data_IF_140547996761
#
_entry.id   IF_140547996761
#
_cell.length_a   1.000
_cell.length_b   1.000
_cell.length_c   1.000
_cell.angle_alpha   90.00
_cell.angle_beta   90.00
_cell.angle_gamma   90.00
#
_symmetry.space_group_name_H-M   'P 1'
#
loop_
_entity.id
_entity.type
_entity.pdbx_description
1 polymer ?
#
# COMPACT_ATOMS: atom_id res chain seq x y z
N UNK A 1 17.24 -8.42 -6.31
CA UNK A 1 18.27 -6.92 -5.26
C UNK A 1 19.44 -7.67 -5.71
N UNK A 2 20.09 -8.13 -5.51
CA UNK A 2 21.25 -8.96 -5.49
C UNK A 2 22.29 -8.67 -7.03
N UNK A 3 21.44 -9.33 -8.23
CA UNK A 3 21.76 -8.90 -9.22
C UNK A 3 22.14 -7.01 -9.47
N UNK A 4 21.06 -6.43 -9.16
CA UNK A 4 21.47 -5.03 -9.18
C UNK A 4 22.58 -4.73 -8.67
N UNK A 5 22.78 -5.05 -7.55
CA UNK A 5 23.60 -4.29 -6.32
C UNK A 5 25.30 -5.32 -7.05
N UNK A 6 25.63 -5.97 -7.66
CA UNK A 6 26.20 -6.85 -8.29
C UNK A 6 26.86 -5.64 -9.56
N UNK A 7 25.62 -5.45 -10.71
CA UNK A 7 25.90 -4.48 -11.67
C UNK A 7 26.42 -3.48 -11.03
N UNK A 8 25.62 -2.36 -10.13
CA UNK A 8 26.44 -1.28 -9.20
C UNK A 8 27.71 -1.28 -9.13
N UNK A 9 28.20 -2.65 -8.15
CA UNK A 9 30.06 -2.57 -8.14
C UNK A 9 30.41 -2.73 -9.83
N UNK A 10 30.19 -3.54 -10.53
CA UNK A 10 30.72 -3.66 -11.43
C UNK A 10 31.07 -2.55 -12.16
N UNK A 11 29.62 -1.75 -12.56
CA UNK A 11 30.03 -0.63 -13.30
C UNK A 11 30.23 0.99 -12.70
N UNK A 12 30.91 0.18 -11.14
CA UNK A 12 30.90 2.00 -10.27
C UNK A 12 30.55 2.79 -10.23
N UNK A 13 28.97 2.35 -10.15
CA UNK A 13 27.88 3.31 -9.95
C UNK A 13 27.76 4.33 -9.08
N UNK A 14 28.05 5.66 -8.61
CA UNK A 14 28.05 6.29 -7.66
C UNK A 14 26.87 6.83 -6.60
N UNK A 15 25.58 6.55 -7.33
CA UNK A 15 24.47 6.85 -6.77
C UNK A 15 23.41 5.65 -7.48
N UNK A 16 22.27 5.20 -6.70
CA UNK A 16 21.56 4.64 -7.24
C UNK A 16 19.80 5.52 -6.70
N UNK A 17 19.20 5.58 -7.95
CA UNK A 17 17.69 6.16 -7.72
C UNK A 17 17.05 5.08 -8.19
N UNK A 18 15.83 5.20 -7.02
CA UNK A 18 14.86 4.12 -6.93
C UNK A 18 13.53 4.72 -7.93
N UNK A 19 13.44 4.40 -8.27
CA UNK A 19 11.49 4.87 -9.43
C UNK A 19 10.39 3.96 -8.90
N UNK A 20 10.61 2.88 -9.58
CA UNK A 20 9.23 1.98 -8.52
C UNK A 20 9.02 1.79 -7.11
N UNK A 21 7.65 2.03 -6.72
CA UNK A 21 7.52 1.28 -5.13
C UNK A 21 7.51 -0.11 -5.12
N UNK A 22 7.38 -0.60 -5.47
CA UNK A 22 7.78 -2.11 -5.41
C UNK A 22 8.77 -2.35 -4.69
N UNK A 23 9.88 -1.89 -5.33
CA UNK A 23 11.31 -2.35 -4.96
C UNK A 23 11.81 -1.65 -3.76
N UNK A 24 10.78 -0.05 -3.08
CA UNK A 24 11.40 0.32 -1.96
C UNK A 24 10.86 -0.34 -0.64
N UNK A 25 9.13 -0.78 -1.45
CA UNK A 25 8.70 -1.39 0.19
C UNK A 25 9.01 -3.07 0.09
N UNK A 26 10.03 -3.32 -0.88
CA UNK A 26 10.68 -4.71 -0.38
C UNK A 26 11.98 -4.60 0.45
N UNK A 27 12.34 -3.66 0.06
CA UNK A 27 13.51 -3.05 1.07
C UNK A 27 15.11 -3.04 0.39
N UNK A 28 14.68 -2.07 -0.81
CA UNK A 28 16.18 -2.54 -1.64
C UNK A 28 17.02 -1.37 -1.49
N UNK A 29 16.70 -0.21 -0.49
CA UNK A 29 17.25 0.62 0.03
C UNK A 29 17.97 0.32 1.45
N UNK A 30 17.37 -0.33 2.36
CA UNK A 30 18.20 -1.10 3.25
C UNK A 30 18.96 -2.30 2.94
N UNK A 31 18.78 -2.83 1.87
CA UNK A 31 19.52 -4.14 1.11
C UNK A 31 20.84 -3.22 0.83
N UNK A 32 21.00 -2.32 -0.04
CA UNK A 32 22.21 -1.30 -0.90
C UNK A 32 22.74 -0.90 0.63
N UNK A 33 22.22 -0.17 1.71
CA UNK A 33 22.60 0.40 2.37
C UNK A 33 23.27 -0.63 3.29
N UNK A 34 23.36 -1.81 3.35
CA UNK A 34 23.86 -2.62 4.10
C UNK A 34 24.77 -2.91 3.76
N UNK A 35 25.52 -2.79 2.17
CA UNK A 35 26.59 -2.58 1.50
C UNK A 35 27.96 -2.09 1.08
N UNK A 36 26.91 -1.02 1.80
CA UNK A 36 27.65 0.28 1.48
C UNK A 36 27.68 1.20 0.19
N UNK A 37 26.27 0.81 -0.44
CA UNK A 37 26.20 1.44 -1.69
C UNK A 37 25.49 2.73 -1.64
N UNK A 38 25.48 3.96 -2.24
CA UNK A 38 24.44 4.94 -2.28
C UNK A 38 23.36 4.64 -2.84
N UNK A 39 22.41 5.26 -2.60
CA UNK A 39 21.08 4.59 -3.27
C UNK A 39 20.01 6.01 -2.58
N UNK A 40 19.00 6.36 -3.38
CA UNK A 40 18.29 7.51 -3.03
C UNK A 40 17.08 6.80 -3.26
N UNK A 41 16.04 6.59 -1.92
CA UNK A 41 14.71 6.21 -1.62
C UNK A 41 14.23 6.15 -0.03
N UNK A 42 13.69 5.78 -0.22
CA UNK A 42 12.98 5.39 1.51
C UNK A 42 13.15 3.93 1.91
N UNK A 43 13.71 4.06 3.14
CA UNK A 43 13.83 2.69 3.51
C UNK A 43 12.58 1.96 3.53
N UNK A 44 12.56 0.36 3.65
CA UNK A 44 11.36 -0.33 4.33
C UNK A 44 10.56 0.09 4.68
N UNK A 45 10.98 0.43 6.04
CA UNK A 45 9.92 0.86 7.08
C UNK A 45 9.21 2.27 7.14
N UNK A 46 9.72 3.55 6.14
CA UNK A 46 9.75 4.20 5.83
C UNK A 46 8.53 4.41 4.12
N UNK A 47 9.01 3.65 3.68
CA UNK A 47 7.73 2.99 2.83
C UNK A 47 6.68 2.60 2.55
N UNK A 48 6.59 1.97 3.96
CA UNK A 48 5.02 1.45 4.63
C UNK A 48 3.92 3.05 4.62
N UNK A 49 4.38 4.41 4.28
CA UNK A 49 3.13 5.40 4.19
C UNK A 49 2.70 5.15 3.06
N UNK A 50 3.21 4.19 1.90
CA UNK A 50 2.73 3.86 0.51
C UNK A 50 1.91 2.65 0.26
N UNK A 51 3.46 1.66 1.06
CA UNK A 51 2.87 0.55 0.81
C UNK A 51 1.54 -0.45 1.87
N UNK A 52 1.07 0.77 2.87
CA UNK A 52 0.15 0.10 3.41
C UNK A 52 -0.89 1.77 3.55
N UNK A 53 -1.92 1.86 3.26
CA UNK A 53 -2.88 2.55 3.34
C UNK A 53 -3.15 2.74 4.36
N UNK A 54 -3.38 1.83 5.38
CA UNK A 54 -3.79 1.50 6.47
C UNK A 54 -3.09 2.29 7.27
N UNK A 55 -1.75 1.69 7.52
CA UNK A 55 -0.43 2.38 8.67
C UNK A 55 -0.44 4.26 8.17
N UNK A 56 -0.76 4.67 6.80
CA UNK A 56 -0.86 6.11 6.54
C UNK A 56 -1.79 6.88 6.81
N UNK A 57 -2.85 6.10 7.26
CA UNK A 57 -3.83 6.88 7.52
C UNK A 57 -4.44 7.18 9.22
N UNK A 58 -3.62 5.79 10.02
CA UNK A 58 -3.54 5.60 11.07
C UNK A 58 -2.15 6.85 11.58
N UNK A 59 -1.00 6.63 10.74
CA UNK A 59 -0.56 8.19 10.84
C UNK A 59 -1.19 9.35 10.97
N UNK A 60 -2.29 9.47 10.33
CA UNK A 60 -2.56 10.80 10.16
C UNK A 60 -3.60 11.05 11.03
N UNK A 61 -4.05 9.84 11.24
CA UNK A 61 -5.34 10.31 12.62
C UNK A 61 -4.73 10.25 13.79
N UNK A 62 -3.29 9.86 14.18
CA UNK A 62 -2.44 10.02 15.46
C UNK A 62 -1.58 11.12 15.18
N UNK A 63 -1.39 11.97 14.49
CA UNK A 63 -0.28 13.25 14.41
C UNK A 63 -1.58 14.41 14.09
N UNK A 64 -2.85 14.20 13.67
CA UNK A 64 -3.44 15.81 13.65
C UNK A 64 -3.67 15.41 12.21
N UNK A 65 -2.53 14.69 10.83
CA UNK A 65 -3.18 15.46 9.93
C UNK A 65 -4.09 15.36 8.91
N UNK A 66 -4.53 16.73 8.61
CA UNK A 66 -6.00 16.67 7.95
C UNK A 66 -6.23 14.96 6.75
N UNK A 67 -7.11 14.59 6.72
CA UNK A 67 -7.49 13.22 5.93
C UNK A 67 -9.21 13.08 5.94
N UNK A 68 -9.22 12.33 4.96
CA UNK A 68 -10.63 11.95 5.07
C UNK A 68 -10.72 10.87 5.84
N UNK A 69 -12.06 11.02 6.72
CA UNK A 69 -12.39 9.34 8.01
C UNK A 69 -12.51 8.49 7.08
N UNK A 70 -11.87 7.45 8.08
CA UNK A 70 -11.85 5.89 7.52
C UNK A 70 -11.64 4.97 8.59
N UNK A 71 -12.12 3.30 8.32
CA UNK A 71 -12.03 2.73 9.37
C UNK A 71 -11.12 1.78 8.85
N UNK A 72 -10.97 0.51 9.03
CA UNK A 72 -9.83 -0.26 8.42
C UNK A 72 -10.40 -1.42 9.00
N UNK A 73 -10.26 -2.43 7.78
CA UNK A 73 -10.91 -3.93 8.18
C UNK A 73 -10.28 -5.14 8.04
N UNK A 74 -10.15 -5.98 8.65
CA UNK A 74 -9.26 -7.09 7.80
C UNK A 74 -10.20 -8.14 8.39
N UNK A 75 -11.35 -8.41 8.63
CA UNK A 75 -12.47 -9.45 8.41
C UNK A 75 -13.64 -8.66 7.88
N UNK A 76 -13.93 -9.87 6.13
CA UNK A 76 -15.25 -9.47 5.13
C UNK A 76 -16.33 -8.69 5.84
N UNK A 77 -16.84 -9.83 7.00
CA UNK A 77 -17.97 -9.51 7.16
C UNK A 77 -18.30 -8.23 8.14
N UNK A 78 -17.58 -7.57 8.94
CA UNK A 78 -17.08 -6.33 9.72
C UNK A 78 -17.45 -5.18 8.38
N UNK A 79 -16.40 -5.51 7.83
CA UNK A 79 -16.31 -4.42 6.71
C UNK A 79 -17.49 -4.25 5.89
N UNK A 80 -18.73 -5.10 5.60
CA UNK A 80 -19.74 -5.09 4.89
C UNK A 80 -20.88 -4.89 5.74
N UNK A 81 -20.91 -5.26 6.92
CA UNK A 81 -21.90 -4.66 7.93
C UNK A 81 -21.69 -2.83 7.87
N UNK A 82 -20.15 -2.43 7.98
CA UNK A 82 -19.78 -1.13 8.13
C UNK A 82 -20.53 -0.87 6.91
N UNK A 83 -20.13 -1.56 5.60
CA UNK A 83 -20.49 -0.34 4.23
C UNK A 83 -22.41 -0.04 4.88
N UNK A 84 -22.75 -0.95 5.04
CA UNK A 84 -24.42 -1.31 5.30
C UNK A 84 -25.01 -0.16 5.92
N UNK A 85 -24.06 0.63 6.30
CA UNK A 85 -25.03 1.56 7.47
C UNK A 85 -24.18 3.09 6.86
N UNK A 86 -23.15 3.06 5.70
CA UNK A 86 -23.24 4.37 5.25
C UNK A 86 -24.05 4.56 4.36
N UNK A 87 -23.40 6.39 3.63
CA UNK A 87 -24.67 6.96 2.60
C UNK A 87 -23.45 6.92 1.60
N UNK A 88 -23.63 6.49 0.68
CA UNK A 88 -23.39 6.30 -0.63
C UNK A 88 -22.70 8.08 -1.09
N UNK A 89 -21.57 8.28 -1.90
CA UNK A 89 -20.47 7.31 -2.01
C UNK A 89 -19.62 6.96 -1.19
N UNK A 90 -18.91 5.88 -1.03
CA UNK A 90 -18.16 4.78 -0.54
C UNK A 90 -16.83 4.60 -1.00
N UNK A 91 -15.52 5.39 -0.68
CA UNK A 91 -14.46 4.51 -1.37
C UNK A 91 -13.95 3.47 -0.59
N UNK A 92 -14.31 2.23 -1.24
CA UNK A 92 -12.83 1.18 -1.19
C UNK A 92 -11.46 1.27 -1.45
N UNK A 93 -10.69 0.66 -0.39
CA UNK A 93 -9.34 0.96 -0.96
C UNK A 93 -8.63 -0.58 -0.53
N UNK A 94 -8.19 -1.21 -1.05
CA UNK A 94 -7.00 -2.67 -0.95
C UNK A 94 -6.07 -1.44 0.28
N UNK A 95 -5.34 -1.97 1.23
CA UNK A 95 -4.64 -1.48 2.01
C UNK A 95 -3.41 -1.45 1.14
N UNK A 96 -2.59 -2.29 0.99
CA UNK A 96 -1.18 -3.19 0.01
C UNK A 96 -0.83 -2.25 -0.98
N UNK A 97 0.25 -2.33 -1.90
CA UNK A 97 0.38 -2.14 -3.20
C UNK A 97 -1.01 -2.71 -4.20
N UNK A 98 -1.18 -2.09 -4.93
CA UNK A 98 -2.25 -2.88 -5.79
C UNK A 98 -2.15 -2.61 -7.46
N UNK A 99 -0.90 -2.19 -7.82
CA UNK A 99 -0.60 -1.40 -9.07
C UNK A 99 -0.99 -0.20 -9.19
N UNK A 100 -1.71 0.67 -8.59
CA UNK A 100 -2.49 1.58 -9.02
C UNK A 100 -4.19 1.36 -8.69
N UNK A 101 -4.37 0.69 -9.07
CA UNK A 101 -5.95 -0.43 -8.97
C UNK A 101 -6.84 -0.91 -8.26
N UNK A 102 -6.32 -0.47 -7.32
CA UNK A 102 -6.72 -1.18 -5.49
C UNK A 102 -7.92 -0.05 -4.93
N UNK A 103 -8.37 1.02 -5.65
CA UNK A 103 -8.87 1.97 -4.94
C UNK A 103 -10.57 1.84 -5.93
N UNK A 104 -11.63 2.06 -5.45
CA UNK A 104 -12.49 1.98 -6.03
C UNK A 104 -13.95 3.20 -5.59
N UNK A 105 -14.33 3.88 -6.07
CA UNK A 105 -15.34 4.86 -5.95
C UNK A 105 -16.74 4.26 -6.08
N UNK A 106 -17.22 3.96 -5.39
CA UNK A 106 -18.58 3.12 -5.10
C UNK A 106 -20.09 4.23 -4.96
N UNK A 107 -20.82 4.47 -5.74
CA UNK A 107 -22.11 5.69 -5.58
C UNK A 107 -22.87 4.62 -5.13
N UNK A 108 -23.40 3.26 -5.26
CA UNK A 108 -24.30 2.45 -4.01
C UNK A 108 -23.72 1.32 -3.36
N UNK A 109 -24.45 1.18 -2.45
CA UNK A 109 -24.41 0.23 -1.07
C UNK A 109 -23.98 -0.98 -2.04
N UNK A 110 -24.79 -1.92 -3.01
CA UNK A 110 -24.48 -2.93 -3.65
C UNK A 110 -22.75 -2.76 -4.55
N UNK A 111 -22.32 -1.55 -5.24
CA UNK A 111 -21.22 -1.79 -5.64
C UNK A 111 -20.25 -1.75 -4.91
N UNK A 112 -20.40 -1.21 -3.11
CA UNK A 112 -19.30 -0.94 -2.16
C UNK A 112 -19.23 -2.89 -1.81
N UNK A 113 -19.94 -3.13 -1.45
CA UNK A 113 -20.06 -4.30 -1.56
C UNK A 113 -19.42 -5.48 -2.33
N UNK A 114 -19.71 -5.44 -3.44
CA UNK A 114 -19.12 -6.19 -4.44
C UNK A 114 -17.83 -5.84 -4.93
N UNK A 115 -17.24 -4.82 -4.38
CA UNK A 115 -16.04 -4.28 -4.76
C UNK A 115 -15.15 -4.94 -3.52
N UNK A 116 -15.63 -4.88 -2.22
CA UNK A 116 -15.14 -5.59 -1.33
C UNK A 116 -15.11 -6.54 -1.26
N UNK A 117 -16.38 -7.80 -1.35
CA UNK A 117 -16.04 -8.97 -2.04
C UNK A 117 -14.84 -9.41 -2.99
N UNK A 118 -14.70 -8.56 -4.18
CA UNK A 118 -13.61 -8.75 -5.13
C UNK A 118 -12.53 -8.48 -4.04
N UNK A 119 -12.07 -7.57 -3.52
CA UNK A 119 -10.84 -7.02 -2.84
C UNK A 119 -10.49 -8.30 -1.55
N UNK A 120 -11.23 -8.66 -0.80
CA UNK A 120 -11.32 -9.22 -0.01
C UNK A 120 -11.04 -10.64 0.27
N UNK A 121 -12.25 -11.59 -0.66
CA UNK A 121 -12.36 -12.40 -0.65
C UNK A 121 -12.12 -13.54 -2.23
N UNK A 122 -12.45 -12.65 -2.86
CA UNK A 122 -12.20 -13.25 -4.59
C UNK A 122 -10.59 -12.81 -4.71
N UNK A 123 -9.42 -12.21 -3.62
CA UNK A 123 -8.78 -11.99 -3.78
C UNK A 123 -7.79 -11.31 -5.42
N UNK A 124 -8.88 -10.47 -5.61
CA UNK A 124 -8.41 -9.47 -7.20
C UNK A 124 -7.18 -9.00 -7.28
N UNK A 125 -6.59 -8.41 -5.97
CA UNK A 125 -5.06 -7.83 -5.53
C UNK A 125 -4.33 -8.47 -4.91
N UNK A 126 -4.75 -10.33 -4.79
CA UNK A 126 -3.89 -11.14 -3.59
C UNK A 126 -3.42 -10.17 -2.40
N UNK A 127 -2.74 -10.41 -1.24
CA UNK A 127 -2.33 -9.94 -0.29
C UNK A 127 -2.50 -8.83 -0.11
N UNK A 128 -2.54 -8.07 -0.78
CA UNK A 128 -2.63 -6.19 -0.89
C UNK A 128 -4.39 -6.23 -0.55
N UNK A 129 -5.37 -7.26 -1.00
CA UNK A 129 -6.18 -7.23 -0.48
C UNK A 129 -6.97 -7.82 0.88
N UNK A 130 -6.03 -8.05 1.50
CA UNK A 130 -6.50 -8.65 3.21
C UNK A 130 -6.80 -7.85 3.95
N UNK A 131 -6.65 -6.95 3.86
CA UNK A 131 -7.01 -5.26 4.91
C UNK A 131 -7.64 -4.26 3.51
N UNK A 132 -8.91 -3.50 3.98
CA UNK A 132 -8.69 -2.27 3.39
C UNK A 132 -9.34 -1.60 4.63
#
# INVERSE_FOLDING_TARGET
MESLAKIVKEKGIELTIVGPETPLADGIVDYFQSLGIPIFGPTKAAAEIESSKVFAKELMQKYGIPCARSVSFSEYIKAKEYIQQQTPPIVVKADGLAAGKGVTVANSIPEAVDTLYHTMEAKAFGAAGDKV
#
